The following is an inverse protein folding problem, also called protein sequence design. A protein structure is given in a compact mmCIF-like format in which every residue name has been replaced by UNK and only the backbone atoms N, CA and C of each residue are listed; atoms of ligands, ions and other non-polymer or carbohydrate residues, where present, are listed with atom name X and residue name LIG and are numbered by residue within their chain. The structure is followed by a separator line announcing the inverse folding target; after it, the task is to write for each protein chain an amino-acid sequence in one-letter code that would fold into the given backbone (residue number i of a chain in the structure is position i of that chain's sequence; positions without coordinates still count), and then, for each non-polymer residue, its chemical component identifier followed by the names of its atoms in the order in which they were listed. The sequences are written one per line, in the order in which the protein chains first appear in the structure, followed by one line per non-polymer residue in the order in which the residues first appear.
data_IF_595273481756
#
_entry.id   IF_595273481756
#
_cell.length_a   1.000
_cell.length_b   1.000
_cell.length_c   1.000
_cell.angle_alpha   90.00
_cell.angle_beta   90.00
_cell.angle_gamma   90.00
#
_symmetry.space_group_name_H-M   'P 1'
#
loop_
_entity.id
_entity.type
_entity.pdbx_description
1 polymer ?
#
# COMPACT_ATOMS: atom_id res chain seq x y z
N UNK A 1 -54.25 -48.70 -47.01
CA UNK A 1 -52.75 -48.63 -46.96
C UNK A 1 -52.22 -49.57 -46.18
N UNK A 2 -51.97 -50.87 -46.40
CA UNK A 2 -50.62 -51.71 -46.13
C UNK A 2 -51.41 -52.40 -44.54
N UNK A 3 -51.08 -53.88 -44.41
CA UNK A 3 -51.43 -54.44 -43.21
C UNK A 3 -50.17 -54.61 -42.56
N UNK A 4 -50.57 -55.20 -41.23
CA UNK A 4 -49.53 -55.16 -40.25
C UNK A 4 -49.34 -56.73 -40.22
N UNK A 5 -47.94 -56.70 -40.27
CA UNK A 5 -47.42 -58.26 -39.80
C UNK A 5 -45.81 -58.28 -39.22
N UNK A 6 -45.85 -59.12 -38.47
CA UNK A 6 -44.39 -59.31 -37.56
C UNK A 6 -43.53 -59.43 -37.64
N UNK A 7 -41.95 -58.98 -36.70
CA UNK A 7 -41.12 -59.36 -36.94
C UNK A 7 -40.42 -59.48 -35.71
N UNK A 8 -39.65 -60.93 -35.70
CA UNK A 8 -39.57 -61.34 -34.00
C UNK A 8 -38.18 -61.15 -33.89
N UNK A 9 -38.02 -60.77 -32.44
CA UNK A 9 -36.59 -60.59 -32.22
C UNK A 9 -35.24 -61.61 -32.01
N UNK A 10 -34.34 -61.22 -32.28
CA UNK A 10 -33.21 -62.47 -32.07
C UNK A 10 -32.58 -62.31 -30.95
N UNK A 11 -32.73 -63.10 -29.52
CA UNK A 11 -32.47 -63.66 -28.23
C UNK A 11 -31.07 -63.65 -28.28
N UNK A 12 -29.91 -63.01 -28.98
CA UNK A 12 -28.54 -63.01 -28.54
C UNK A 12 -27.69 -61.28 -28.03
N UNK A 13 -28.51 -60.61 -27.61
CA UNK A 13 -28.15 -59.45 -26.77
C UNK A 13 -27.74 -59.23 -25.57
N UNK A 14 -27.77 -60.28 -25.00
CA UNK A 14 -27.71 -60.53 -23.15
C UNK A 14 -26.89 -61.08 -22.89
N UNK A 15 -25.32 -61.14 -22.80
CA UNK A 15 -24.45 -61.38 -21.86
C UNK A 15 -23.85 -60.31 -21.71
N UNK A 16 -23.54 -59.19 -20.58
CA UNK A 16 -22.79 -59.43 -19.29
C UNK A 16 -23.33 -58.99 -18.11
N UNK A 17 -22.39 -60.20 -17.22
CA UNK A 17 -22.47 -59.89 -15.86
C UNK A 17 -22.11 -59.45 -15.08
N UNK A 18 -22.90 -58.81 -13.72
CA UNK A 18 -22.42 -57.31 -12.85
C UNK A 18 -21.00 -57.83 -12.30
N UNK A 19 -19.98 -56.72 -12.49
CA UNK A 19 -18.83 -56.71 -11.63
C UNK A 19 -18.72 -55.34 -10.70
N UNK A 20 -19.01 -55.68 -9.65
CA UNK A 20 -18.85 -54.48 -8.36
C UNK A 20 -17.70 -54.15 -8.73
N UNK A 21 -17.70 -52.58 -9.13
CA UNK A 21 -16.52 -51.89 -9.08
C UNK A 21 -17.22 -50.51 -7.98
N UNK A 22 -16.63 -50.92 -6.87
CA UNK A 22 -16.81 -50.12 -5.24
C UNK A 22 -15.73 -48.58 -6.20
N UNK A 23 -16.35 -47.85 -6.84
CA UNK A 23 -15.54 -46.45 -7.00
C UNK A 23 -15.35 -46.04 -5.34
N UNK A 24 -14.57 -46.71 -4.79
CA UNK A 24 -13.72 -45.49 -4.47
C UNK A 24 -13.02 -44.50 -4.90
N UNK A 25 -13.51 -43.61 -5.21
CA UNK A 25 -12.89 -42.09 -5.16
C UNK A 25 -12.42 -41.81 -4.07
N UNK A 26 -10.40 -41.87 -3.69
CA UNK A 26 -9.98 -41.44 -3.22
C UNK A 26 -9.96 -40.34 -3.05
N UNK A 27 -10.40 -39.53 -1.95
CA UNK A 27 -10.99 -37.95 -1.80
C UNK A 27 -8.86 -38.08 -1.82
N UNK A 28 -8.44 -37.96 -2.37
CA UNK A 28 -7.16 -37.20 -2.40
C UNK A 28 -6.75 -35.66 -1.57
N UNK A 29 -6.31 -36.25 -0.41
CA UNK A 29 -6.73 -35.22 0.92
C UNK A 29 -6.17 -33.47 0.65
N UNK A 30 -7.01 -32.46 0.57
CA UNK A 30 -6.75 -31.11 -0.23
C UNK A 30 -5.48 -30.95 0.89
N UNK A 31 -4.36 -30.36 0.53
CA UNK A 31 -3.35 -29.74 1.60
C UNK A 31 -4.40 -28.83 1.91
N UNK A 32 -4.49 -28.44 3.21
CA UNK A 32 -4.75 -27.67 3.76
C UNK A 32 -4.17 -25.82 3.47
N UNK A 33 -5.25 -24.91 3.01
CA UNK A 33 -4.64 -23.90 2.29
C UNK A 33 -4.84 -22.78 3.47
N UNK A 34 -3.50 -22.00 2.98
CA UNK A 34 -3.62 -20.69 4.13
C UNK A 34 -4.46 -19.68 3.49
N UNK A 35 -4.96 -18.83 4.54
CA UNK A 35 -5.60 -17.54 4.46
C UNK A 35 -4.61 -16.23 3.34
N UNK A 36 -3.69 -15.99 3.68
CA UNK A 36 -3.05 -15.45 2.91
C UNK A 36 -3.02 -16.17 1.12
N UNK A 37 -3.32 -16.93 0.94
CA UNK A 37 -2.94 -17.50 -0.90
C UNK A 37 -4.33 -17.17 -1.23
N UNK A 38 -5.58 -16.87 -0.39
CA UNK A 38 -6.62 -16.65 -1.07
C UNK A 38 -7.13 -14.65 -0.31
N UNK A 39 -5.91 -14.04 0.39
CA UNK A 39 -6.84 -13.27 0.53
C UNK A 39 -7.68 -11.96 -0.48
N UNK A 40 -8.67 -11.57 -0.01
CA UNK A 40 -9.02 -10.76 -0.93
C UNK A 40 -8.74 -9.24 -1.06
N UNK A 41 -7.88 -8.97 -1.91
CA UNK A 41 -6.99 -8.09 -2.21
C UNK A 41 -5.59 -7.89 -3.13
N UNK A 42 -5.22 -7.07 -3.33
CA UNK A 42 -4.60 -6.94 -4.13
C UNK A 42 -2.56 -7.03 -4.06
N UNK A 43 -2.66 -7.25 -2.52
CA UNK A 43 -1.39 -7.36 -1.88
C UNK A 43 -0.85 -8.67 -2.61
N UNK A 44 0.49 -8.69 -2.11
CA UNK A 44 1.29 -9.78 -2.49
C UNK A 44 1.80 -10.36 -1.22
N UNK A 45 2.36 -11.87 -0.96
CA UNK A 45 2.74 -12.37 0.03
C UNK A 45 3.38 -13.41 -0.39
N UNK A 46 4.63 -12.98 0.54
CA UNK A 46 5.63 -14.09 0.61
C UNK A 46 6.61 -14.77 1.59
N UNK A 47 7.48 -15.49 1.65
CA UNK A 47 7.81 -16.26 3.09
C UNK A 47 6.87 -16.57 4.05
N UNK A 48 5.60 -17.61 3.28
CA UNK A 48 4.26 -18.19 3.70
C UNK A 48 3.81 -17.39 4.60
N UNK A 49 3.13 -16.13 3.99
CA UNK A 49 2.40 -15.02 4.28
C UNK A 49 3.49 -13.87 5.49
N UNK A 50 4.52 -14.05 5.90
CA UNK A 50 5.26 -13.43 6.86
C UNK A 50 5.59 -11.71 6.28
N UNK A 51 5.67 -11.92 4.79
CA UNK A 51 5.95 -10.31 4.02
C UNK A 51 4.54 -10.04 3.58
N UNK A 52 4.10 -9.16 3.89
CA UNK A 52 3.37 -8.23 3.00
C UNK A 52 3.62 -7.17 2.30
N UNK A 53 3.37 -6.72 0.69
CA UNK A 53 3.72 -6.03 -0.28
C UNK A 53 2.86 -5.67 -1.18
N UNK A 54 2.39 -4.07 -1.77
CA UNK A 54 1.56 -3.53 -2.49
C UNK A 54 1.73 -4.61 -3.85
N UNK A 55 0.42 -4.78 -4.65
CA UNK A 55 0.84 -5.02 -6.31
C UNK A 55 2.17 -4.01 -6.91
N UNK A 56 1.80 -2.73 -6.64
CA UNK A 56 3.04 -2.10 -7.17
C UNK A 56 4.29 -1.78 -6.38
N UNK A 57 4.86 -2.34 -6.56
CA UNK A 57 5.96 -2.68 -5.24
C UNK A 57 7.62 -2.21 -6.16
N UNK A 58 7.43 -2.28 -7.26
CA UNK A 58 8.46 -2.33 -8.22
C UNK A 58 9.34 -0.86 -8.24
N UNK A 59 8.72 0.13 -7.34
CA UNK A 59 9.61 1.20 -6.94
C UNK A 59 10.78 1.00 -5.54
N UNK A 60 10.25 -0.01 -4.90
CA UNK A 60 10.83 -0.20 -3.40
C UNK A 60 12.37 -0.46 -4.07
N UNK A 61 12.81 -1.61 -4.57
CA UNK A 61 14.13 -1.70 -5.43
C UNK A 61 14.80 -0.51 -5.67
N UNK A 62 14.39 0.02 -6.01
CA UNK A 62 15.01 1.53 -6.73
C UNK A 62 15.13 2.08 -5.41
N UNK A 63 14.17 2.40 -4.62
CA UNK A 63 15.02 3.01 -3.45
C UNK A 63 15.81 2.30 -2.43
N UNK A 64 15.91 0.86 -2.33
CA UNK A 64 16.85 0.27 -1.67
C UNK A 64 18.36 0.00 -2.49
N UNK A 65 18.20 0.00 -3.79
CA UNK A 65 19.35 0.23 -4.52
C UNK A 65 20.14 1.54 -4.41
N UNK A 66 19.26 2.35 -4.78
CA UNK A 66 20.05 4.33 -3.89
C UNK A 66 20.48 4.56 -2.74
N UNK A 67 19.51 3.87 -1.42
CA UNK A 67 20.62 3.61 -0.64
C UNK A 67 21.88 3.28 -0.35
N UNK A 68 21.80 1.77 -0.89
CA UNK A 68 22.79 1.00 -0.54
C UNK A 68 24.02 1.65 -1.74
N UNK A 69 23.46 1.94 -2.99
CA UNK A 69 24.49 2.15 -3.93
C UNK A 69 25.33 3.74 -3.25
N UNK A 70 24.33 4.63 -2.78
CA UNK A 70 24.91 5.87 -2.29
C UNK A 70 26.07 5.64 -0.45
N UNK A 71 25.62 4.35 -0.30
CA UNK A 71 25.81 4.49 1.01
C UNK A 71 27.55 3.69 0.77
N UNK A 72 27.75 2.45 -0.71
CA UNK A 72 28.26 1.98 -0.55
C UNK A 72 29.87 2.72 -1.71
N UNK A 73 29.17 3.64 -2.37
CA UNK A 73 30.45 4.58 -2.40
C UNK A 73 31.17 5.35 -1.57
N UNK A 74 30.05 5.85 -0.78
CA UNK A 74 30.64 6.98 0.37
C UNK A 74 31.52 6.00 1.64
N UNK A 75 31.02 4.83 1.68
CA UNK A 75 32.40 3.75 2.22
C UNK A 75 33.59 3.76 1.80
N UNK A 76 33.10 3.30 0.14
CA UNK A 76 34.48 3.13 -0.48
C UNK A 76 35.55 4.57 -0.86
N UNK A 77 34.86 5.06 -0.86
CA UNK A 77 35.64 6.36 -1.18
C UNK A 77 35.91 7.46 -0.57
N UNK A 78 35.06 8.06 0.21
CA UNK A 78 34.84 9.29 0.78
C UNK A 78 35.78 9.00 2.14
N UNK A 79 35.25 7.22 2.87
CA UNK A 79 35.41 7.03 4.38
C UNK A 79 37.33 6.77 4.17
N UNK A 80 38.16 6.32 3.37
CA UNK A 80 38.93 6.30 3.65
C UNK A 80 39.72 7.52 4.06
N UNK A 81 39.44 8.35 3.27
CA UNK A 81 39.81 9.75 2.90
C UNK A 81 40.09 10.25 4.30
N UNK A 82 38.78 10.63 4.95
CA UNK A 82 37.62 11.07 5.57
C UNK A 82 38.64 10.26 7.00
N UNK A 83 39.06 9.35 7.19
CA UNK A 83 39.47 8.67 8.28
C UNK A 83 41.05 9.05 8.17
N UNK A 84 41.73 9.17 7.07
CA UNK A 84 43.37 9.79 7.65
C UNK A 84 43.07 11.31 7.80
N UNK A 85 42.16 12.30 7.36
CA UNK A 85 41.93 13.71 7.73
C UNK A 85 41.69 13.93 8.86
N UNK A 86 40.62 13.14 9.42
CA UNK A 86 39.55 13.66 10.45
C UNK A 86 39.55 12.60 11.62
N UNK A 87 38.74 11.64 11.53
CA UNK A 87 38.11 10.64 12.41
C UNK A 87 37.75 9.07 11.98
N UNK A 88 38.15 8.52 12.68
CA UNK A 88 37.69 6.69 12.90
C UNK A 88 36.38 6.32 12.92
N UNK A 89 35.56 7.73 13.64
CA UNK A 89 34.14 7.89 13.69
C UNK A 89 33.29 8.10 13.05
N UNK A 90 33.73 8.38 11.67
CA UNK A 90 32.86 8.58 10.52
C UNK A 90 32.28 7.20 9.74
N UNK A 91 33.07 6.19 9.32
CA UNK A 91 32.18 5.16 9.09
C UNK A 91 31.25 4.47 10.03
N UNK A 92 31.69 4.71 11.14
CA UNK A 92 31.10 4.33 12.29
C UNK A 92 29.69 4.82 12.78
N UNK A 93 29.97 5.83 12.59
CA UNK A 93 28.46 6.76 12.55
C UNK A 93 27.26 6.47 11.21
N UNK A 94 28.33 6.64 10.25
CA UNK A 94 27.39 6.11 8.99
C UNK A 94 27.26 4.87 8.47
N UNK A 95 27.79 3.98 9.18
CA UNK A 95 27.31 2.44 8.67
C UNK A 95 25.92 1.79 10.37
N UNK A 96 26.19 2.78 11.38
CA UNK A 96 24.60 3.23 12.41
C UNK A 96 23.51 3.31 11.96
N UNK A 97 23.66 4.68 10.94
CA UNK A 97 22.42 5.58 10.11
C UNK A 97 21.94 4.51 9.35
N UNK A 98 23.29 3.87 8.06
CA UNK A 98 22.75 2.90 7.21
C UNK A 98 21.73 2.13 7.56
N UNK A 99 21.86 1.34 8.73
CA UNK A 99 21.45 -0.31 9.49
C UNK A 99 20.33 0.11 10.21
N UNK A 100 20.34 1.26 10.46
CA UNK A 100 19.05 2.31 11.23
C UNK A 100 17.78 2.26 9.94
N UNK A 101 17.90 3.02 8.91
CA UNK A 101 17.35 3.39 7.61
C UNK A 101 16.98 2.33 6.95
N UNK A 102 18.62 1.27 6.71
CA UNK A 102 17.28 -0.37 5.96
C UNK A 102 16.59 -1.09 7.02
N UNK A 103 17.02 -1.05 8.05
CA UNK A 103 15.91 -1.57 8.87
C UNK A 103 14.82 -1.07 8.91
N UNK A 104 14.38 0.16 9.33
CA UNK A 104 13.52 1.06 9.24
C UNK A 104 12.20 0.99 7.91
N UNK A 105 13.32 0.77 7.16
CA UNK A 105 12.84 1.10 5.34
C UNK A 105 11.85 -0.09 5.10
N UNK A 106 12.68 -1.37 5.71
CA UNK A 106 12.40 -2.97 5.43
C UNK A 106 10.61 -3.15 6.51
N UNK A 107 10.95 -2.57 7.64
CA UNK A 107 9.74 -2.38 8.68
C UNK A 107 8.74 -2.32 7.82
N UNK A 108 9.07 -0.77 7.45
CA UNK A 108 7.52 0.32 7.43
C UNK A 108 7.26 -0.99 5.75
N UNK A 109 7.81 -1.70 5.31
CA UNK A 109 7.67 -2.01 4.03
C UNK A 109 7.09 -3.40 3.81
N UNK A 110 7.02 -3.77 4.72
CA UNK A 110 7.04 -5.70 5.12
C UNK A 110 6.09 -5.80 6.06
N UNK A 111 5.81 -4.80 6.53
CA UNK A 111 4.71 -4.68 7.96
C UNK A 111 2.87 -4.17 6.88
N UNK A 112 2.12 -5.59 7.92
CA UNK A 112 0.64 -4.84 7.70
C UNK A 112 0.10 -3.75 7.58
N UNK A 113 -0.07 -2.67 7.24
CA UNK A 113 -0.26 -1.35 7.78
C UNK A 113 -1.30 -1.00 8.28
N UNK A 114 -2.35 -2.13 8.68
CA UNK A 114 -3.89 -2.16 9.62
C UNK A 114 -5.10 -2.12 8.47
N UNK A 115 -4.51 -3.47 7.82
CA UNK A 115 -5.52 -3.98 6.84
C UNK A 115 -6.84 -4.25 7.45
N UNK A 116 -8.40 -3.90 7.62
CA UNK A 116 -9.04 -4.46 7.84
C UNK A 116 -9.47 -5.48 7.20
N UNK A 117 -10.33 -6.77 8.00
CA UNK A 117 -10.98 -7.77 7.19
C UNK A 117 -12.32 -7.24 6.23
N UNK A 118 -12.18 -8.05 5.26
CA UNK A 118 -14.04 -7.05 4.63
C UNK A 118 -14.77 -8.44 5.88
N UNK A 119 -15.96 -7.67 4.96
CA UNK A 119 -17.12 -8.26 5.98
C UNK A 119 -17.45 -9.38 5.60
N UNK A 120 -17.91 -10.53 6.58
CA UNK A 120 -18.39 -11.74 5.78
C UNK A 120 -19.69 -11.35 5.42
N UNK A 121 -19.70 -12.79 4.20
CA UNK A 121 -21.72 -13.19 3.87
C UNK A 121 -22.83 -11.98 5.10
N UNK A 122 -22.91 -12.53 5.78
CA UNK A 122 -23.39 -12.11 6.94
C UNK A 122 -23.69 -10.87 7.78
N UNK A 123 -22.58 -10.33 7.60
CA UNK A 123 -22.12 -9.33 7.74
C UNK A 123 -22.42 -7.88 7.11
N UNK A 124 -22.26 -8.69 5.70
CA UNK A 124 -22.39 -7.96 4.92
C UNK A 124 -23.88 -7.35 4.69
N UNK A 125 -24.58 -8.67 4.86
CA UNK A 125 -26.23 -8.91 4.71
C UNK A 125 -27.07 -7.99 5.73
N UNK A 126 -26.57 -7.82 6.86
CA UNK A 126 -26.65 -7.10 8.18
C UNK A 126 -26.78 -5.84 7.66
N UNK A 127 -25.62 -5.17 7.54
CA UNK A 127 -25.12 -3.86 7.19
C UNK A 127 -25.91 -3.73 6.14
N UNK A 128 -26.18 -3.89 5.09
CA UNK A 128 -27.26 -3.61 4.06
C UNK A 128 -28.30 -3.71 4.53
N UNK A 129 -29.29 -4.52 5.39
CA UNK A 129 -30.80 -4.31 6.04
C UNK A 129 -30.94 -3.22 6.75
N UNK A 130 -29.72 -2.56 7.55
CA UNK A 130 -29.62 -1.73 8.55
C UNK A 130 -29.51 -0.13 7.70
N UNK A 131 -29.04 -0.33 6.23
CA UNK A 131 -29.27 0.46 5.18
C UNK A 131 -30.31 0.59 4.59
N UNK A 132 -30.94 -0.69 4.15
CA UNK A 132 -32.50 -0.42 3.95
C UNK A 132 -33.40 0.04 4.71
N UNK A 133 -33.36 -0.28 6.22
CA UNK A 133 -34.32 0.14 7.10
C UNK A 133 -34.12 1.73 7.84
N UNK A 134 -32.40 2.44 7.81
CA UNK A 134 -32.88 3.70 7.85
C UNK A 134 -32.83 4.48 6.48
N UNK A 135 -33.52 4.27 5.51
CA UNK A 135 -34.22 4.68 4.60
C UNK A 135 -36.03 5.42 4.45
N UNK A 136 -35.90 6.56 5.19
CA UNK A 136 -37.76 7.05 4.57
C UNK A 136 -37.86 6.50 3.38
N UNK A 137 -39.14 5.53 3.65
CA UNK A 137 -40.19 5.31 2.07
C UNK A 137 -40.45 6.75 1.15
N UNK A 138 -39.33 6.93 0.36
CA UNK A 138 -39.14 8.31 -0.54
C UNK A 138 -38.13 7.34 -0.95
N UNK A 139 -38.99 7.49 -3.03
CA UNK A 139 -38.19 6.99 -3.91
C UNK A 139 -36.35 7.02 -4.27
N UNK A 140 -35.74 7.84 -3.07
CA UNK A 140 -34.31 7.61 -2.82
C UNK A 140 -33.52 7.11 -2.47
N UNK A 141 -32.44 6.63 -2.71
CA UNK A 141 -31.80 5.38 -2.04
C UNK A 141 -31.23 6.01 -0.99
N UNK A 142 -31.11 5.20 0.37
CA UNK A 142 -30.56 5.42 1.74
C UNK A 142 -29.23 5.60 1.46
N UNK A 143 -28.77 7.24 2.47
CA UNK A 143 -27.39 7.82 2.70
C UNK A 143 -26.80 6.07 3.30
N UNK A 144 -25.84 5.87 2.66
CA UNK A 144 -24.55 5.12 2.93
C UNK A 144 -23.85 5.31 3.80
N UNK A 145 -23.95 6.24 4.40
CA UNK A 145 -23.45 7.04 5.89
C UNK A 145 -23.56 6.86 6.98
N UNK A 146 -22.99 6.61 7.84
CA UNK A 146 -23.19 6.57 9.64
C UNK A 146 -22.52 7.03 10.61
N UNK A 147 -23.62 8.21 11.21
CA UNK A 147 -23.30 8.92 11.81
C UNK A 147 -22.39 8.59 13.26
N UNK A 148 -21.31 9.01 14.33
CA UNK A 148 -20.83 8.78 15.39
C UNK A 148 -20.13 9.71 15.78
N UNK A 149 -20.21 9.94 16.95
CA UNK A 149 -19.72 10.72 18.06
C UNK A 149 -18.64 10.39 18.60
N UNK A 150 -17.64 11.53 18.16
CA UNK A 150 -16.37 11.43 18.51
C UNK A 150 -15.69 12.54 19.69
N UNK A 151 -15.56 12.50 20.58
CA UNK A 151 -15.12 13.07 21.84
C UNK A 151 -16.05 14.63 21.34
N UNK A 152 -17.00 14.23 21.04
CA UNK A 152 -18.88 15.01 21.24
C UNK A 152 -18.69 15.74 19.85
N UNK A 153 -17.53 15.28 19.38
CA UNK A 153 -18.25 16.09 17.58
C UNK A 153 -18.27 14.56 16.51
N UNK A 154 -19.27 15.06 15.95
CA UNK A 154 -20.58 14.39 14.99
C UNK A 154 -19.10 14.31 13.51
N UNK A 155 -19.12 12.61 13.76
CA UNK A 155 -17.91 12.15 12.32
C UNK A 155 -18.88 11.19 11.30
N UNK A 156 -18.71 11.93 9.83
CA UNK A 156 -19.82 10.77 9.58
C UNK A 156 -18.71 9.79 8.87
N UNK A 157 -19.18 8.50 9.28
CA UNK A 157 -18.75 7.41 8.50
C UNK A 157 -19.44 6.96 7.09
N UNK A 158 -18.27 6.87 6.23
CA UNK A 158 -18.63 6.25 4.74
C UNK A 158 -18.52 4.98 4.67
N UNK A 159 -19.93 4.39 3.88
CA UNK A 159 -19.60 2.88 3.46
C UNK A 159 -18.52 2.50 2.44
N UNK A 160 -17.87 0.92 2.45
CA UNK A 160 -17.04 0.87 1.56
C UNK A 160 -17.69 -0.28 0.45
N UNK A 161 -18.09 -0.22 -0.67
CA UNK A 161 -18.60 -1.20 -1.14
C UNK A 161 -17.85 -2.36 -1.72
N UNK A 162 -16.15 -2.17 -1.86
CA UNK A 162 -15.72 -3.27 -1.96
C UNK A 162 -15.35 -4.38 -0.93
N UNK A 163 -15.61 -3.58 0.85
CA UNK A 163 -15.14 -4.10 1.23
C UNK A 163 -16.26 -4.52 2.46
N UNK A 164 -17.81 -4.12 2.24
CA UNK A 164 -18.91 -4.58 2.36
C UNK A 164 -19.06 -4.30 3.79
N UNK A 165 -18.44 -2.48 4.34
CA UNK A 165 -18.34 -2.86 5.97
C UNK A 165 -18.56 -0.96 5.69
N UNK A 166 -18.66 -0.32 6.93
CA UNK A 166 -19.03 0.84 6.94
C UNK A 166 -17.54 1.06 8.03
N UNK A 167 -16.69 2.42 7.12
CA UNK A 167 -15.20 2.79 7.74
C UNK A 167 -14.80 3.11 9.22
N UNK A 168 -14.72 2.32 9.56
CA UNK A 168 -14.54 3.04 10.73
C UNK A 168 -13.26 4.37 10.73
N UNK A 169 -13.52 5.44 12.00
CA UNK A 169 -12.91 6.49 11.91
C UNK A 169 -11.35 6.33 11.25
N UNK A 170 -11.13 7.28 10.59
CA UNK A 170 -9.78 7.41 9.70
C UNK A 170 -9.34 6.47 9.02
N UNK A 171 -10.43 5.78 8.59
CA UNK A 171 -10.57 4.63 7.46
C UNK A 171 -10.66 5.00 6.42
N UNK A 172 -9.28 4.52 5.01
CA UNK A 172 -9.60 4.82 3.94
C UNK A 172 -9.54 3.43 3.24
N UNK A 173 -10.27 2.99 2.10
CA UNK A 173 -9.78 2.31 0.66
C UNK A 173 -9.29 3.00 0.03
N UNK A 174 -7.93 2.15 -0.07
CA UNK A 174 -7.14 1.89 -1.23
C UNK A 174 -7.13 1.35 -2.24
N UNK A 175 -7.39 1.65 -3.16
CA UNK A 175 -7.69 1.17 -4.55
C UNK A 175 -6.37 0.26 -5.02
N UNK A 176 -5.32 0.69 -4.73
CA UNK A 176 -4.28 -0.06 -5.56
C UNK A 176 -3.72 -1.44 -4.61
N UNK A 177 -4.13 -1.14 -3.39
CA UNK A 177 -4.06 -2.45 -2.38
C UNK A 177 -5.73 -2.94 -2.24
N UNK A 178 -6.21 -2.77 -2.79
CA UNK A 178 -7.78 -2.77 -2.77
C UNK A 178 -8.47 -3.61 -1.23
N UNK A 179 -7.85 -2.72 -0.47
CA UNK A 179 -7.93 -3.19 1.07
C UNK A 179 -8.99 -1.52 1.63
N UNK A 180 -9.23 -1.86 2.72
CA UNK A 180 -9.66 -0.30 3.45
C UNK A 180 -8.23 -1.16 4.41
N UNK A 181 -7.70 0.30 4.81
CA UNK A 181 -6.65 -0.09 6.58
C UNK A 181 -7.05 1.23 6.97
N UNK A 182 -6.73 1.24 8.73
CA UNK A 182 -6.85 1.89 9.50
C UNK A 182 -5.99 2.75 9.46
N UNK A 183 -6.67 4.09 10.41
CA UNK A 183 -5.86 5.24 10.02
C UNK A 183 -4.99 5.73 8.78
N UNK A 184 -5.25 5.42 7.95
CA UNK A 184 -4.67 5.68 6.52
C UNK A 184 -4.20 6.48 6.20
N UNK A 185 -2.81 7.11 5.78
CA UNK A 185 -2.11 8.29 5.49
C UNK A 185 -2.24 8.25 4.16
N UNK A 186 -1.38 6.94 3.47
CA UNK A 186 -1.06 7.49 1.98
C UNK A 186 -0.38 5.89 1.67
N UNK A 187 -0.90 5.92 0.04
CA UNK A 187 0.00 4.65 -0.48
C UNK A 187 1.00 5.16 -0.76
N UNK A 188 2.17 4.52 -0.88
CA UNK A 188 3.51 4.71 -0.87
C UNK A 188 4.75 3.86 -2.03
N UNK A 189 5.03 4.16 -3.11
CA UNK A 189 5.19 3.21 -3.85
C UNK A 189 6.70 2.80 -3.45
N UNK A 190 7.07 4.30 -2.93
CA UNK A 190 8.82 4.30 -2.82
C UNK A 190 8.97 3.11 -1.55
N UNK A 191 8.12 2.80 -0.93
CA UNK A 191 7.95 1.77 0.58
C UNK A 191 7.61 0.38 -0.15
N UNK A 192 6.67 0.74 -1.42
CA UNK A 192 6.44 -0.76 -1.96
C UNK A 192 5.02 -1.26 -1.36
N UNK A 193 4.32 -0.01 -0.31
CA UNK A 193 3.05 -0.66 0.66
C UNK A 193 2.63 0.99 1.51
N UNK A 194 1.00 -0.02 1.68
CA UNK A 194 0.67 1.40 2.22
C UNK A 194 0.94 1.93 3.58
N UNK A 195 0.73 3.22 3.66
CA UNK A 195 1.51 3.05 4.86
C UNK A 195 -0.14 3.85 5.95
N UNK A 196 -0.08 3.31 7.03
CA UNK A 196 -1.31 3.29 8.16
C UNK A 196 -0.93 2.89 9.80
N UNK A 197 -1.47 2.82 9.93
CA UNK A 197 -1.98 2.69 11.97
C UNK A 197 -0.87 1.84 12.29
N UNK A 198 0.01 0.32 11.81
CA UNK A 198 0.74 -0.18 12.17
C UNK A 198 1.74 -0.40 11.69
N UNK A 199 2.01 0.45 10.84
CA UNK A 199 3.29 0.76 9.70
C UNK A 199 4.04 2.20 9.82
N UNK A 200 3.29 3.30 10.29
CA UNK A 200 3.28 4.74 10.65
C UNK A 200 4.80 4.97 10.98
N UNK A 201 4.36 4.63 12.46
CA UNK A 201 6.11 4.52 12.98
C UNK A 201 7.34 4.24 12.25
N UNK A 202 7.77 3.33 11.33
CA UNK A 202 8.43 2.70 11.11
C UNK A 202 8.54 3.93 9.64
N UNK A 203 7.92 4.52 9.31
CA UNK A 203 7.86 5.36 8.08
C UNK A 203 8.56 6.37 8.23
N UNK A 204 7.93 6.89 9.82
CA UNK A 204 8.15 8.16 10.21
C UNK A 204 9.62 8.30 10.62
N UNK A 205 10.57 7.02 11.32
CA UNK A 205 11.66 6.53 11.89
C UNK A 205 12.49 6.59 10.22
N UNK A 206 11.76 5.77 9.46
CA UNK A 206 12.92 5.94 8.04
C UNK A 206 13.25 7.61 7.39
N UNK A 207 11.88 8.07 7.54
CA UNK A 207 12.08 9.49 6.85
C UNK A 207 13.04 10.28 7.78
N UNK A 208 13.01 10.22 8.81
CA UNK A 208 13.71 11.10 9.59
C UNK A 208 15.21 10.78 9.58
N UNK A 209 15.70 9.09 9.96
CA UNK A 209 16.96 8.46 9.66
C UNK A 209 17.37 8.58 8.42
N UNK A 210 16.90 8.58 7.23
CA UNK A 210 16.82 8.95 5.94
C UNK A 210 17.59 10.03 6.09
N UNK A 211 16.77 11.04 6.57
CA UNK A 211 17.36 12.61 6.56
C UNK A 211 18.40 12.87 7.36
N UNK A 212 18.96 12.25 8.14
CA UNK A 212 20.42 12.25 8.97
C UNK A 212 21.15 11.63 7.87
N UNK A 213 20.74 10.86 7.47
CA UNK A 213 21.84 10.38 7.42
C UNK A 213 22.30 10.81 5.90
N UNK A 214 21.33 11.06 4.60
CA UNK A 214 21.76 12.24 3.92
C UNK A 214 22.33 13.22 4.06
N UNK A 215 22.06 14.28 4.98
CA UNK A 215 22.65 14.98 6.05
C UNK A 215 24.21 14.73 6.04
N UNK A 216 24.55 13.58 6.98
CA UNK A 216 25.59 13.40 7.32
C UNK A 216 26.49 13.63 5.77
N UNK A 217 26.14 12.09 4.85
CA UNK A 217 26.75 11.81 4.00
C UNK A 217 26.95 13.17 2.98
N UNK A 218 26.44 14.34 2.85
CA UNK A 218 26.56 15.41 2.01
C UNK A 218 27.26 16.29 2.84
N UNK A 219 27.60 16.18 3.99
CA UNK A 219 28.17 16.92 4.78
C UNK A 219 29.79 16.54 4.88
N UNK A 220 30.04 15.25 4.82
CA UNK A 220 31.30 14.40 4.84
C UNK A 220 31.74 14.54 3.38
N UNK A 221 31.08 14.53 2.62
CA UNK A 221 31.20 14.78 0.82
C UNK A 221 31.76 16.17 0.76
N UNK A 222 31.12 17.41 0.93
CA UNK A 222 31.40 18.48 0.94
C UNK A 222 32.72 19.05 2.01
N UNK A 223 33.01 18.03 2.87
CA UNK A 223 33.87 18.00 3.76
C UNK A 223 35.45 17.50 2.91
N UNK A 224 35.27 16.19 2.33
CA UNK A 224 36.31 15.60 1.21
C UNK A 224 36.80 16.38 0.38
N UNK A 225 35.88 17.09 -0.72
CA UNK A 225 35.88 17.82 -1.53
C UNK A 225 37.07 19.18 -0.88
N UNK A 226 36.57 19.93 -0.07
CA UNK A 226 37.20 20.80 0.55
C UNK A 226 38.59 20.72 0.77
N UNK A 227 38.83 20.14 1.79
CA UNK A 227 39.92 18.97 1.98
C UNK A 227 41.04 18.89 0.59
N UNK A 228 40.32 18.46 0.02
CA UNK A 228 41.17 18.37 -1.33
C UNK A 228 41.46 19.43 -2.07
N UNK A 229 41.20 20.46 -2.33
CA UNK A 229 41.43 21.87 -2.79
C UNK A 229 41.65 22.80 -2.60
N UNK A 230 41.92 22.63 -1.28
CA UNK A 230 43.00 23.44 -0.04
C UNK A 230 44.26 22.88 -0.19
N UNK A 231 44.36 21.45 -0.53
CA UNK A 231 46.05 21.29 -1.14
C UNK A 231 46.69 21.37 -2.64
N UNK A 232 45.81 22.93 -2.90
CA UNK A 232 46.58 23.42 -3.97
C UNK A 232 46.00 23.25 -5.26
N UNK A 233 45.16 22.26 -5.57
CA UNK A 233 44.40 22.11 -6.51
C UNK A 233 43.52 22.32 -6.70
N UNK A 234 42.92 23.36 -7.97
CA UNK A 234 41.84 23.77 -8.41
C UNK A 234 40.76 22.39 -8.22
N UNK A 235 38.97 22.77 -8.41
CA UNK A 235 38.18 21.88 -8.28
C UNK A 235 38.12 20.79 -9.16
N UNK A 236 38.30 21.69 -10.44
CA UNK A 236 38.63 20.65 -11.72
C UNK A 236 39.20 19.76 -12.10
N UNK A 237 40.43 20.24 -11.44
CA UNK A 237 41.69 18.97 -11.24
C UNK A 237 41.34 18.22 -10.00
N UNK A 238 40.58 18.18 -8.70
CA UNK A 238 40.37 17.76 -7.53
C UNK A 238 39.85 16.74 -8.39
N UNK A 239 38.49 16.97 -9.09
CA UNK A 239 37.10 16.21 -9.36
C UNK A 239 37.93 15.03 -10.62
N UNK A 240 38.78 15.54 -11.56
CA UNK A 240 39.20 14.40 -12.46
C UNK A 240 40.82 13.37 -12.09
N UNK A 241 40.90 13.93 -10.88
CA UNK A 241 41.50 12.49 -10.19
C UNK A 241 40.57 11.67 -10.20
N UNK A 242 41.01 10.04 -10.39
CA UNK A 242 40.16 8.83 -10.95
C UNK A 242 39.78 8.44 -9.42
N UNK A 243 39.92 8.79 -8.05
CA UNK A 243 39.00 8.69 -6.89
C UNK A 243 37.74 9.60 -6.61
N UNK A 244 38.03 10.72 -7.07
CA UNK A 244 37.48 12.09 -6.69
C UNK A 244 36.39 12.46 -8.00
N UNK A 245 35.74 11.81 -8.89
CA UNK A 245 34.99 11.65 -9.44
C UNK A 245 33.38 10.96 -8.84
N UNK A 246 33.84 10.05 -7.81
CA UNK A 246 32.50 9.36 -7.04
C UNK A 246 32.09 10.08 -6.16
N UNK A 247 33.06 11.27 -5.50
CA UNK A 247 32.16 12.25 -4.51
C UNK A 247 31.81 13.23 -5.33
N UNK A 248 32.01 13.48 -6.16
CA UNK A 248 31.02 14.29 -7.21
C UNK A 248 29.93 13.79 -7.52
N UNK A 249 29.77 12.79 -8.06
CA UNK A 249 28.16 12.02 -8.18
C UNK A 249 27.28 11.86 -6.95
N UNK A 250 28.01 11.60 -5.64
CA UNK A 250 27.19 11.66 -4.86
C UNK A 250 27.08 13.29 -4.38
N UNK A 251 27.91 13.94 -4.43
CA UNK A 251 27.21 15.17 -4.25
C UNK A 251 26.02 15.84 -5.10
N UNK A 252 26.45 15.81 -6.28
CA UNK A 252 24.96 16.07 -7.28
C UNK A 252 23.48 15.36 -7.07
N UNK A 253 23.74 13.47 -6.40
CA UNK A 253 22.86 12.91 -5.55
C UNK A 253 21.71 13.25 -4.56
N UNK A 254 23.23 13.62 -3.65
CA UNK A 254 22.92 14.20 -2.18
C UNK A 254 21.71 15.44 -2.16
N UNK A 255 22.77 16.61 -3.27
CA UNK A 255 21.87 17.77 -2.98
C UNK A 255 20.49 17.75 -3.79
N UNK A 256 20.10 16.56 -5.07
CA UNK A 256 18.88 16.85 -5.17
C UNK A 256 18.02 15.73 -4.54
N UNK A 257 18.35 15.01 -3.41
CA UNK A 257 18.10 14.40 -2.55
C UNK A 257 17.73 14.72 -1.28
N UNK A 258 18.26 15.67 -0.83
CA UNK A 258 18.04 16.66 0.50
C UNK A 258 17.17 17.74 0.60
N UNK A 259 16.70 18.08 -0.62
CA UNK A 259 15.75 18.89 -0.12
C UNK A 259 14.11 18.29 0.07
N UNK A 260 14.06 17.33 -0.70
CA UNK A 260 13.10 16.50 -0.81
C UNK A 260 12.48 15.64 0.48
N UNK A 261 13.79 14.74 0.54
CA UNK A 261 14.00 14.37 1.93
C UNK A 261 13.36 14.71 3.48
N UNK A 262 14.25 16.23 3.45
CA UNK A 262 13.67 16.96 4.54
C UNK A 262 12.51 17.77 4.75
N UNK A 263 12.10 18.33 3.37
CA UNK A 263 10.72 18.79 3.47
C UNK A 263 9.82 18.01 4.00
N UNK A 264 9.48 16.54 3.07
CA UNK A 264 8.89 15.30 3.47
C UNK A 264 9.21 14.70 4.90
N UNK A 265 10.23 15.29 5.67
CA UNK A 265 10.42 15.00 7.27
C UNK A 265 10.19 16.11 7.58
N UNK A 266 10.07 17.01 7.47
CA UNK A 266 9.47 18.53 8.61
C UNK A 266 7.70 18.06 8.35
N UNK A 267 7.05 17.74 6.74
CA UNK A 267 5.97 17.95 6.83
C UNK A 267 5.07 17.08 7.92
N UNK A 268 5.51 15.43 8.27
CA UNK A 268 5.12 14.86 8.62
C UNK A 268 5.62 14.31 10.21
N UNK A 269 6.62 15.62 10.15
CA UNK A 269 6.76 15.96 11.43
C UNK A 269 5.46 16.91 12.05
N UNK A 270 5.31 17.99 11.17
CA UNK A 270 3.95 18.52 11.78
C UNK A 270 2.65 17.80 11.56
N UNK A 271 2.23 16.59 10.57
CA UNK A 271 1.13 16.07 10.91
C UNK A 271 1.35 15.17 12.27
N UNK A 272 2.61 14.84 12.68
CA UNK A 272 2.41 13.76 13.98
C UNK A 272 2.71 15.08 14.89
N UNK A 273 2.66 16.23 15.39
CA UNK A 273 2.42 17.00 15.97
C UNK A 273 0.87 17.53 16.01
N UNK A 274 0.36 17.48 15.14
CA UNK A 274 -1.17 17.84 15.00
C UNK A 274 -2.04 16.91 14.93
N UNK A 275 -1.53 15.69 15.58
CA UNK A 275 -1.99 14.49 15.19
C UNK A 275 -3.11 14.19 14.04
N UNK A 276 -2.59 14.59 12.75
CA UNK A 276 -3.24 14.39 11.81
C UNK A 276 -2.56 13.46 10.41
N UNK A 277 -4.08 13.08 9.91
CA UNK A 277 -2.96 11.98 9.23
C UNK A 277 -2.63 12.68 7.44
N UNK A 278 -1.90 12.09 6.62
CA UNK A 278 -1.73 13.18 5.28
C UNK A 278 -2.87 13.41 4.43
N UNK A 279 -3.83 11.97 4.69
CA UNK A 279 -5.30 11.89 4.03
C UNK A 279 -6.26 13.24 4.92
N UNK A 280 -6.14 13.20 5.73
CA UNK A 280 -6.67 14.01 6.47
C UNK A 280 -6.82 15.74 6.07
N UNK A 281 -4.92 16.33 6.32
CA UNK A 281 -4.98 17.27 5.66
C UNK A 281 -5.31 17.53 4.51
N UNK A 282 -4.70 16.57 3.33
CA UNK A 282 -5.02 17.09 2.02
C UNK A 282 -6.47 17.13 1.61
N UNK A 283 -7.46 16.54 2.95
CA UNK A 283 -9.26 16.58 2.35
C UNK A 283 -9.37 17.79 2.91
N UNK A 284 -8.86 18.78 3.68
CA UNK A 284 -8.94 19.00 5.07
C UNK A 284 -10.18 18.90 5.62
N UNK A 285 -10.24 17.60 6.30
CA UNK A 285 -10.93 17.21 6.61
C UNK A 285 -11.62 17.86 8.35
N UNK A 286 -10.51 18.43 8.60
CA UNK A 286 -10.81 19.72 9.96
C UNK A 286 -10.65 21.17 9.62
N UNK A 287 -10.42 21.34 8.52
CA UNK A 287 -10.54 23.13 8.08
C UNK A 287 -11.80 23.61 8.53
N UNK A 288 -11.31 24.69 9.42
CA UNK A 288 -12.82 25.54 9.64
C UNK A 288 -13.22 26.33 8.50
N UNK A 289 -12.38 26.27 7.70
CA UNK A 289 -13.42 27.25 6.65
C UNK A 289 -14.52 26.03 5.68
N UNK A 290 -14.90 24.74 6.32
CA UNK A 290 -16.05 23.74 5.75
C UNK A 290 -17.32 24.24 7.13
N UNK A 291 -16.96 25.56 7.44
CA UNK A 291 -18.35 25.99 8.28
C UNK A 291 -18.68 25.52 9.61
N UNK A 292 -17.80 24.91 9.84
CA UNK A 292 -17.91 24.72 11.38
C UNK A 292 -17.17 25.30 12.54
N UNK A 293 -17.28 26.52 12.83
CA UNK A 293 -16.41 27.44 13.30
C UNK A 293 -15.90 26.80 14.83
N UNK A 294 -16.55 25.64 15.25
CA UNK A 294 -15.74 25.23 16.31
C UNK A 294 -15.57 24.02 16.24
N UNK A 295 -15.22 22.96 15.14
CA UNK A 295 -14.59 21.86 15.55
C UNK A 295 -13.61 21.97 14.69
N UNK A 296 -12.32 21.84 15.70
CA UNK A 296 -11.20 22.09 15.51
C UNK A 296 -11.08 20.16 15.06
N UNK A 297 -9.80 19.28 15.26
CA UNK A 297 -9.64 18.32 15.15
C UNK A 297 -9.70 17.68 16.59
N UNK A 298 -10.28 16.50 16.29
CA UNK A 298 -11.22 15.56 17.34
C UNK A 298 -10.10 14.74 17.84
N UNK A 299 -9.00 14.33 17.35
CA UNK A 299 -8.01 13.59 17.76
C UNK A 299 -6.75 14.03 18.14
N UNK A 300 -6.85 15.61 18.53
CA UNK A 300 -5.62 16.42 18.94
C UNK A 300 -5.37 16.01 20.35
N UNK A 301 -4.39 15.71 21.46
CA UNK A 301 -4.66 15.79 22.56
C UNK A 301 -4.21 18.03 23.01
N UNK A 302 -4.19 18.69 22.12
CA UNK A 302 -3.83 20.11 22.48
C UNK A 302 -2.20 20.19 22.82
N UNK A 303 -1.39 18.95 22.55
CA UNK A 303 -0.20 19.27 22.90
C UNK A 303 0.45 18.27 22.33
N UNK A 304 1.51 18.86 21.47
CA UNK A 304 2.80 18.59 20.65
C UNK A 304 3.63 17.38 21.17
N UNK A 305 3.62 17.22 22.04
CA UNK A 305 4.71 16.00 22.89
C UNK A 305 3.44 14.62 22.89
N UNK A 306 2.19 15.22 22.92
CA UNK A 306 1.30 14.20 23.85
C UNK A 306 1.09 13.31 22.52
N UNK A 307 1.18 14.68 21.82
CA UNK A 307 0.71 13.62 20.04
C UNK A 307 1.63 13.32 19.54
N UNK A 308 2.62 13.32 19.92
CA UNK A 308 4.09 12.77 19.09
C UNK A 308 4.39 11.52 19.66
N UNK A 309 3.73 11.37 21.06
CA UNK A 309 4.00 9.71 22.15
C UNK A 309 2.81 8.79 21.66
N UNK A 310 1.84 9.59 21.52
CA UNK A 310 0.68 8.55 21.10
C UNK A 310 0.57 8.62 19.87
N UNK A 311 0.92 8.84 18.83
CA UNK A 311 1.78 8.24 17.57
C UNK A 311 2.82 7.86 17.12
N UNK A 312 3.95 7.64 18.30
CA UNK A 312 5.19 7.33 18.10
C UNK A 312 5.77 6.07 18.88
N UNK A 313 5.11 6.42 20.42
CA UNK A 313 5.78 5.50 21.49
C UNK A 313 4.65 4.49 22.00
N UNK A 314 3.26 4.33 21.36
CA UNK A 314 2.17 3.45 21.59
C UNK A 314 2.50 2.33 21.65
N UNK A 315 1.98 1.17 22.23
CA UNK A 315 2.62 -0.26 21.78
C UNK A 315 2.34 -0.45 20.48
N UNK A 316 2.22 -1.47 19.91
CA UNK A 316 2.05 -1.66 18.40
C UNK A 316 0.58 -2.66 18.16
N UNK A 317 -0.73 -1.77 17.99
CA UNK A 317 -1.63 -2.70 18.22
C UNK A 317 -1.82 -4.20 17.12
N UNK A 318 -2.37 -5.03 17.41
CA UNK A 318 -2.58 -6.48 16.81
C UNK A 318 -2.85 -6.51 15.17
N UNK A 319 -2.59 -7.29 14.57
CA UNK A 319 -2.90 -7.17 13.25
C UNK A 319 -4.52 -7.77 13.03
N UNK A 320 -5.30 -7.15 12.53
CA UNK A 320 -6.77 -7.57 12.18
C UNK A 320 -7.03 -8.63 11.41
N UNK A 321 -5.91 -9.42 10.41
CA UNK A 321 -5.83 -10.35 9.21
C UNK A 321 -4.90 -11.24 9.92
N UNK A 322 -5.42 -12.58 10.15
CA UNK A 322 -4.66 -13.71 10.30
C UNK A 322 -4.34 -14.42 8.58
N UNK A 323 -2.99 -13.73 8.60
CA UNK A 323 -2.73 -14.01 7.02
C UNK A 323 -1.87 -15.57 7.75
N UNK A 324 -1.66 -16.34 8.28
CA UNK A 324 -1.22 -17.57 8.47
C UNK A 324 -2.14 -18.75 9.09
N UNK A 325 -3.22 -18.11 9.63
CA UNK A 325 -4.49 -19.32 9.58
C UNK A 325 -4.33 -20.01 8.59
N UNK A 326 -4.88 -21.30 8.74
CA UNK A 326 -5.94 -22.15 7.41
C UNK A 326 -7.16 -21.84 7.69
N UNK A 327 -7.28 -22.21 6.15
CA UNK A 327 -9.10 -21.86 6.06
C UNK A 327 -9.60 -23.06 6.66
N UNK A 328 -10.95 -22.91 7.48
CA UNK A 328 -11.69 -23.74 7.31
C UNK A 328 -12.19 -24.98 6.41
N UNK A 329 -12.24 -26.50 6.39
CA UNK A 329 -12.55 -27.46 5.81
C UNK A 329 -13.60 -27.22 4.74
N UNK A 330 -14.67 -26.25 5.45
CA UNK A 330 -16.11 -26.61 4.66
C UNK A 330 -15.72 -25.19 3.96
N UNK A 331 -14.69 -24.40 3.95
CA UNK A 331 -14.86 -22.73 2.87
C UNK A 331 -13.55 -22.94 1.90
N UNK A 332 -13.46 -24.29 1.34
CA UNK A 332 -12.74 -24.71 0.18
C UNK A 332 -13.48 -23.91 -1.15
N UNK A 333 -13.30 -22.79 -1.10
CA UNK A 333 -14.07 -21.68 -2.22
C UNK A 333 -13.60 -22.67 -3.92
N UNK A 334 -14.37 -23.23 -5.06
CA UNK A 334 -14.04 -23.56 -5.46
C UNK A 334 -13.05 -22.60 -6.69
N UNK A 335 -11.88 -23.31 -6.81
CA UNK A 335 -10.54 -22.87 -7.82
C UNK A 335 -11.61 -22.17 -9.15
N UNK A 336 -11.46 -20.82 -9.17
CA UNK A 336 -12.06 -20.51 -10.60
C UNK A 336 -11.05 -21.21 -11.26
N UNK A 337 -11.68 -22.00 -12.26
CA UNK A 337 -10.73 -22.91 -13.34
C UNK A 337 -10.79 -21.76 -14.36
N UNK A 338 -9.54 -21.90 -14.83
CA UNK A 338 -9.23 -21.06 -16.29
C UNK A 338 -9.61 -22.08 -17.25
N UNK A 339 -10.83 -22.26 -17.74
CA UNK A 339 -11.77 -23.03 -18.83
C UNK A 339 -12.48 -22.12 -19.27
N UNK A 340 -12.21 -21.43 -20.76
CA UNK A 340 -12.78 -21.96 -21.28
C UNK A 340 -13.61 -20.20 -21.19
N UNK A 341 -14.05 -19.05 -21.35
CA UNK A 341 -14.79 -17.85 -21.39
C UNK A 341 -14.62 -17.52 -22.63
N UNK A 342 -15.01 -18.54 -23.83
CA UNK A 342 -15.53 -17.96 -25.32
C UNK A 342 -16.41 -16.76 -25.29
N UNK A 343 -15.67 -15.51 -25.21
CA UNK A 343 -16.16 -14.16 -25.82
C UNK A 343 -16.93 -14.52 -27.07
N UNK A 344 -18.29 -14.08 -27.44
CA UNK A 344 -19.26 -13.99 -28.29
C UNK A 344 -18.63 -13.01 -29.81
N UNK A 345 -18.34 -13.27 -30.69
CA UNK A 345 -17.60 -12.67 -31.32
C UNK A 345 -18.32 -11.27 -31.88
N UNK A 346 -17.99 -9.97 -31.57
CA UNK A 346 -18.20 -9.03 -32.06
C UNK A 346 -18.66 -8.53 -33.57
N UNK A 347 -19.88 -8.72 -33.91
CA UNK A 347 -20.64 -7.95 -35.01
C UNK A 347 -20.08 -6.85 -35.57
N UNK A 348 -19.19 -6.19 -36.00
CA UNK A 348 -18.93 -5.26 -36.64
C UNK A 348 -20.26 -4.59 -37.29
N UNK A 349 -20.90 -3.44 -36.56
CA UNK A 349 -22.07 -2.99 -36.87
C UNK A 349 -21.43 -1.60 -37.70
N UNK A 350 -21.40 -0.90 -39.18
CA UNK A 350 -20.72 -0.36 -40.11
C UNK A 350 -21.61 1.29 -38.97
N UNK A 351 -20.38 2.07 -38.79
CA UNK A 351 -20.62 3.66 -38.63
C UNK A 351 -21.08 3.96 -40.07
N UNK A 352 -22.54 4.30 -39.82
CA UNK A 352 -23.22 5.39 -40.80
C UNK A 352 -24.11 5.90 -40.38
N UNK A 353 -24.02 7.23 -39.52
CA UNK A 353 -24.87 8.02 -38.91
C UNK A 353 -24.91 8.63 -37.65
N UNK A 354 -23.71 9.31 -37.64
CA UNK A 354 -23.76 10.33 -36.57
C UNK A 354 -22.49 11.57 -36.50
N UNK A 355 -22.80 12.45 -37.87
CA UNK A 355 -21.94 13.38 -38.33
C UNK A 355 -23.17 14.23 -38.08
N UNK A 356 -23.64 14.51 -37.27
CA UNK A 356 -25.25 16.30 -37.02
C UNK A 356 -25.19 16.24 -35.25
N UNK A 357 -23.92 17.10 -34.81
CA UNK A 357 -24.03 17.79 -33.44
C UNK A 357 -22.79 18.29 -32.60
N UNK A 358 -22.08 17.83 -33.09
CA UNK A 358 -20.97 18.14 -32.47
C UNK A 358 -20.05 19.69 -32.94
N UNK A 359 -21.23 20.91 -32.76
CA UNK A 359 -21.02 22.35 -33.26
C UNK A 359 -20.86 23.21 -32.07
N UNK A 360 -21.74 23.25 -31.14
CA UNK A 360 -22.39 24.53 -30.73
C UNK A 360 -21.94 24.54 -28.98
N UNK A 361 -20.13 23.60 -28.55
CA UNK A 361 -20.18 24.20 -27.16
C UNK A 361 -18.36 23.99 -27.32
N UNK A 362 -17.95 25.38 -28.16
CA UNK A 362 -16.77 25.80 -28.00
C UNK A 362 -17.01 27.59 -28.25
N UNK A 363 -17.26 28.41 -26.99
CA UNK A 363 -17.50 29.92 -27.49
C UNK A 363 -18.35 30.02 -25.50
N UNK A 364 -17.03 30.19 -24.51
CA UNK A 364 -17.19 30.94 -23.70
C UNK A 364 -16.03 29.98 -22.57
N UNK A 365 -14.89 31.03 -22.48
CA UNK A 365 -13.96 31.12 -21.00
C UNK A 365 -12.77 31.59 -21.86
N UNK A 366 -12.78 33.06 -22.03
CA UNK A 366 -11.63 33.95 -22.11
C UNK A 366 -12.41 35.14 -22.01
N UNK A 367 -12.08 35.92 -20.93
CA UNK A 367 -12.14 37.38 -20.79
C UNK A 367 -12.47 37.57 -19.45
#
# INVERSE_FOLDING_TARGET
MKNCEYQQIDPRALSVLPSSAQNHTEKKAQRPRRKWEVFPGKNRFFCDGRIILARQNGVLPLTLSLIIVTCGLFFAFDCPFLVKHLTVFIPVIGGVLFVFVVLSLLRTSFTDPGILPRATPDEAADVEKQIDTSGSSTYRPPPRTKEILINQQVVKLKYCFTCKTFRPPRTSHCSLCDNCVERFDHHCPWVGNCVGKRNYRFFYSFIISLSFLTSFIFGCVITHITLRTQAGKTIVQAIQESPARYPFLELVVCFFSIWSILGLSGFHTYLVASNLTTNEDIKGSWSSKRGAEDSGNPYTYNSIITNCCATLCGPMPPSLIDRRGFLPHDEAIPAVSASEIELPPFTAKNDAHMEENCQDISLSCTA
#
